data_IF_304218484877
#
_entry.id   IF_304218484877
#
_cell.length_a   1.000
_cell.length_b   1.000
_cell.length_c   1.000
_cell.angle_alpha   90.00
_cell.angle_beta   90.00
_cell.angle_gamma   90.00
#
_symmetry.space_group_name_H-M   'P 1'
#
loop_
_entity.id
_entity.type
_entity.pdbx_description
1 polymer ?
#
# COMPACT_ATOMS: atom_id res chain seq x y z
N UNK A 1 18.72 14.75 -3.35
CA UNK A 1 17.64 13.81 -4.11
C UNK A 1 16.48 13.63 -3.12
N UNK A 2 15.52 14.16 -3.81
CA UNK A 2 14.09 14.05 -2.74
C UNK A 2 13.21 12.88 -3.21
N UNK A 3 13.05 11.57 -2.57
CA UNK A 3 12.42 10.67 -2.23
C UNK A 3 11.25 10.49 -2.04
N UNK A 4 9.67 10.11 -2.73
CA UNK A 4 9.06 9.62 -2.85
C UNK A 4 8.64 8.55 -1.73
N UNK A 5 8.16 7.97 -0.86
CA UNK A 5 8.01 6.91 -0.20
C UNK A 5 6.27 6.61 -0.27
N UNK A 6 5.89 6.05 -1.25
CA UNK A 6 5.02 5.27 -1.70
C UNK A 6 4.12 3.95 -0.73
N UNK A 7 3.18 3.64 -0.96
CA UNK A 7 2.60 2.37 -0.52
C UNK A 7 1.09 2.03 -0.57
N UNK A 8 0.38 0.92 -0.66
CA UNK A 8 -1.26 0.46 -0.73
C UNK A 8 -1.54 1.24 0.65
N UNK A 9 -2.59 1.71 0.69
CA UNK A 9 -3.22 1.64 1.96
C UNK A 9 -3.20 0.93 2.74
N UNK A 10 -3.33 -0.50 2.48
CA UNK A 10 -3.28 -1.60 2.93
C UNK A 10 -2.02 -1.56 4.52
N UNK A 11 -1.88 -0.82 4.38
CA UNK A 11 -0.07 -0.95 5.40
C UNK A 11 -1.14 -0.49 6.98
N UNK A 12 -2.28 0.31 6.36
CA UNK A 12 -2.93 0.28 7.78
C UNK A 12 -2.28 1.68 8.68
N UNK A 13 -1.62 2.39 7.95
CA UNK A 13 -0.79 3.62 9.14
C UNK A 13 -1.71 4.75 8.75
N UNK A 14 -1.95 5.63 9.86
CA UNK A 14 -2.40 6.66 10.10
C UNK A 14 -2.11 7.95 9.41
N UNK A 15 -3.09 8.48 9.23
CA UNK A 15 -2.91 9.85 8.44
C UNK A 15 -2.01 10.57 8.83
N UNK A 16 -1.94 10.55 10.18
CA UNK A 16 -1.08 11.50 11.24
C UNK A 16 0.55 11.10 10.72
N UNK A 17 0.97 9.45 11.01
CA UNK A 17 1.70 9.21 10.67
C UNK A 17 2.41 9.72 9.28
N UNK A 18 1.43 9.55 8.22
CA UNK A 18 1.61 9.48 6.84
C UNK A 18 2.09 10.82 6.35
N UNK A 19 1.32 12.27 7.23
CA UNK A 19 1.39 13.09 7.33
C UNK A 19 2.75 13.87 7.80
N UNK A 20 3.40 13.54 8.80
CA UNK A 20 4.61 13.09 9.44
C UNK A 20 5.86 12.88 9.15
N UNK A 21 5.92 11.58 8.07
CA UNK A 21 6.67 11.11 7.60
C UNK A 21 6.67 11.33 5.79
N UNK A 22 5.75 12.29 5.62
CA UNK A 22 5.96 12.44 4.04
C UNK A 22 5.51 11.10 3.16
N UNK A 23 4.49 9.97 3.52
CA UNK A 23 4.33 8.79 2.96
C UNK A 23 2.78 9.00 2.01
N UNK A 24 2.95 8.71 0.97
CA UNK A 24 1.68 8.85 -0.32
C UNK A 24 1.59 7.79 -0.30
N UNK A 25 0.21 7.59 0.03
CA UNK A 25 -0.74 5.75 0.20
C UNK A 25 -1.88 6.08 -1.36
N UNK A 26 -1.95 5.04 -2.19
CA UNK A 26 -2.45 4.12 -2.86
C UNK A 26 -3.67 4.05 -2.30
N UNK A 27 -5.21 4.47 -2.44
CA UNK A 27 -5.95 4.24 -1.64
C UNK A 27 -6.65 2.67 -2.56
N UNK A 28 -6.68 2.08 -2.11
CA UNK A 28 -7.03 0.43 -2.86
C UNK A 28 -8.70 1.02 -3.09
N UNK A 29 -9.25 -0.02 -3.82
CA UNK A 29 -10.57 0.02 -4.64
C UNK A 29 -11.21 -1.40 -3.69
N UNK A 30 -12.36 -0.53 -3.39
CA UNK A 30 -13.53 -1.84 -3.31
C UNK A 30 -14.90 -1.66 -3.65
N UNK A 31 -15.52 -2.52 -3.71
CA UNK A 31 -17.14 -2.32 -3.87
C UNK A 31 -17.77 -2.62 -3.01
N UNK A 32 -18.86 -1.61 -2.74
CA UNK A 32 -20.57 -2.64 -1.71
C UNK A 32 -21.33 -2.70 -2.51
N UNK A 33 -21.15 -3.81 -3.21
CA UNK A 33 -22.30 -4.09 -4.68
C UNK A 33 -21.89 -3.31 -5.98
N UNK A 34 -22.60 -3.71 -6.75
CA UNK A 34 -22.42 -3.39 -8.16
C UNK A 34 -22.13 -1.99 -8.37
N UNK A 35 -22.72 -1.18 -8.24
CA UNK A 35 -22.40 -0.01 -8.82
C UNK A 35 -21.88 1.35 -7.38
N UNK A 36 -21.29 0.57 -6.46
CA UNK A 36 -20.74 1.48 -5.53
C UNK A 36 -19.23 1.11 -5.32
N UNK A 37 -18.36 1.36 -6.18
CA UNK A 37 -17.13 1.38 -6.14
C UNK A 37 -16.83 3.07 -5.20
N UNK A 38 -15.91 2.32 -4.07
CA UNK A 38 -14.96 2.96 -3.08
C UNK A 38 -13.26 3.20 -2.55
N UNK A 39 -12.84 3.90 -2.26
CA UNK A 39 -11.29 3.78 -1.88
C UNK A 39 -11.17 4.09 -0.58
N UNK A 40 -10.50 3.09 -0.08
CA UNK A 40 -10.09 2.90 1.40
C UNK A 40 -9.31 4.27 1.62
N UNK A 41 -10.16 4.46 2.71
CA UNK A 41 -9.81 5.81 3.59
C UNK A 41 -9.94 7.33 3.01
N UNK A 42 -10.42 7.43 1.56
CA UNK A 42 -10.65 8.18 0.86
C UNK A 42 -12.49 8.64 0.86
N UNK A 43 -12.91 7.66 0.36
CA UNK A 43 -14.35 7.49 -0.05
C UNK A 43 -15.39 6.56 0.60
N UNK A 44 -14.22 5.84 1.28
CA UNK A 44 -15.19 4.40 1.81
C UNK A 44 -14.01 3.92 3.02
N UNK A 45 -14.66 4.06 4.10
CA UNK A 45 -14.58 3.59 5.87
C UNK A 45 -14.66 2.05 6.16
N UNK A 46 -13.80 1.40 7.03
CA UNK A 46 -13.95 -0.03 7.52
C UNK A 46 -15.96 0.00 8.26
N UNK A 47 -15.83 1.62 8.62
CA UNK A 47 -17.16 1.46 9.16
C UNK A 47 -18.19 1.00 7.76
N UNK A 48 -18.18 1.83 6.99
CA UNK A 48 -19.35 1.91 5.93
C UNK A 48 -19.02 -0.26 5.27
N UNK A 49 -18.08 -0.95 5.30
CA UNK A 49 -18.16 -2.32 5.41
C UNK A 49 -18.61 -2.88 5.82
N UNK A 50 -18.96 -2.77 7.13
CA UNK A 50 -19.78 -3.63 8.10
C UNK A 50 -21.32 -3.00 8.61
N UNK A 51 -21.61 -2.20 7.67
CA UNK A 51 -22.85 -1.56 7.97
C UNK A 51 -22.89 -2.24 6.37
N UNK A 52 -22.68 -2.17 5.40
CA UNK A 52 -23.11 -2.71 4.45
C UNK A 52 -22.97 -4.34 4.45
N UNK A 53 -22.33 -5.19 5.39
CA UNK A 53 -22.69 -6.65 5.39
C UNK A 53 -23.96 -6.89 6.64
N UNK A 54 -24.15 -5.95 7.25
CA UNK A 54 -25.19 -5.77 8.23
C UNK A 54 -26.27 -6.05 7.68
N UNK A 55 -26.81 -4.75 7.09
CA UNK A 55 -27.62 -4.84 6.12
C UNK A 55 -28.13 -5.68 5.29
N UNK A 56 -26.86 -6.35 4.18
CA UNK A 56 -27.23 -7.01 3.46
C UNK A 56 -27.20 -8.28 3.13
N UNK A 57 -26.19 -8.76 4.14
CA UNK A 57 -26.15 -10.25 4.45
C UNK A 57 -24.65 -10.46 3.30
N UNK A 58 -24.18 -9.63 2.39
CA UNK A 58 -23.10 -10.00 1.53
C UNK A 58 -21.47 -9.08 1.79
N UNK A 59 -20.51 -9.77 1.39
CA UNK A 59 -19.72 -9.67 1.42
C UNK A 59 -18.96 -8.26 0.31
N UNK A 60 -18.44 -7.29 1.03
CA UNK A 60 -17.82 -6.50 -0.33
C UNK A 60 -16.73 -7.39 -0.78
N UNK A 61 -16.30 -6.70 -2.16
CA UNK A 61 -15.58 -7.81 -3.12
C UNK A 61 -13.75 -6.52 -3.07
N UNK A 62 -13.27 -6.33 -3.99
CA UNK A 62 -11.84 -5.80 -3.51
C UNK A 62 -11.46 -5.89 -4.51
N UNK A 63 -10.80 -5.07 -5.96
CA UNK A 63 -10.20 -4.77 -6.68
C UNK A 63 -8.76 -4.26 -6.36
N UNK A 64 -7.44 -5.18 -7.17
CA UNK A 64 -6.46 -4.94 -7.36
C UNK A 64 -6.23 -3.59 -8.07
N UNK A 65 -5.42 -2.75 -7.89
CA UNK A 65 -4.85 -1.32 -9.04
C UNK A 65 -4.26 -2.38 -9.98
N UNK A 66 -4.64 -1.88 -11.17
CA UNK A 66 -3.81 -2.35 -12.69
C UNK A 66 -2.69 -1.50 -12.61
N UNK A 67 -1.95 -1.65 -13.92
CA UNK A 67 -1.18 -0.87 -14.34
C UNK A 67 -0.79 0.32 -14.51
N UNK A 68 -2.06 0.83 -15.36
CA UNK A 68 -2.26 2.29 -15.77
C UNK A 68 -2.64 2.54 -14.34
N UNK A 69 -3.09 2.50 -13.33
CA UNK A 69 -3.52 3.49 -12.31
C UNK A 69 -2.15 3.40 -11.52
N UNK A 70 -1.09 2.69 -11.35
CA UNK A 70 0.06 2.68 -10.80
C UNK A 70 0.77 3.77 -11.83
N UNK A 71 1.12 3.70 -13.18
CA UNK A 71 1.92 4.42 -13.55
C UNK A 71 1.24 6.24 -13.49
N UNK A 72 -0.20 6.34 -13.60
CA UNK A 72 -0.69 7.50 -13.35
C UNK A 72 -0.18 8.18 -11.81
N UNK A 73 -0.12 7.04 -11.14
CA UNK A 73 0.00 7.34 -9.38
C UNK A 73 1.67 8.08 -9.28
N UNK A 74 2.53 7.15 -9.83
CA UNK A 74 4.01 7.29 -10.10
C UNK A 74 4.66 8.25 -10.81
N UNK A 75 3.88 8.72 -11.66
CA UNK A 75 4.30 9.91 -12.74
C UNK A 75 3.23 11.05 -11.46
N UNK A 76 2.52 11.15 -11.03
CA UNK A 76 2.50 12.55 -10.11
C UNK A 76 3.04 12.72 -8.96
N UNK A 77 3.66 11.32 -8.85
CA UNK A 77 4.88 11.87 -7.24
C UNK A 77 6.27 12.03 -8.29
N UNK A 78 6.34 12.13 -9.28
CA UNK A 78 7.72 12.23 -10.29
C UNK A 78 7.64 14.08 -10.55
N UNK A 79 6.66 14.11 -10.40
CA UNK A 79 6.48 16.02 -10.55
C UNK A 79 7.19 16.56 -9.84
N UNK A 80 6.91 16.53 -8.54
CA UNK A 80 7.80 17.18 -6.63
C UNK A 80 9.06 16.48 -6.36
N UNK A 81 8.92 14.99 -6.74
CA UNK A 81 10.33 14.00 -6.46
C UNK A 81 11.16 13.66 -7.55
N UNK A 82 12.37 13.27 -7.20
CA UNK A 82 14.06 13.10 -7.88
C UNK A 82 13.20 11.79 -8.48
N UNK A 83 12.98 10.20 -7.24
CA UNK A 83 13.00 9.48 -7.48
C UNK A 83 11.23 8.69 -6.53
N UNK A 84 10.68 7.88 -7.16
CA UNK A 84 9.68 6.94 -6.03
C UNK A 84 10.52 5.64 -5.76
N UNK A 85 9.77 5.13 -4.40
CA UNK A 85 10.43 4.13 -3.51
C UNK A 85 8.77 4.01 -3.15
N UNK A 86 8.30 2.85 -3.76
CA UNK A 86 6.63 2.00 -3.63
C UNK A 86 7.36 0.76 -2.79
N UNK A 87 6.49 0.59 -1.36
CA UNK A 87 6.32 -0.62 -0.99
C UNK A 87 4.69 -1.03 -1.39
N UNK A 88 4.77 -2.50 -1.82
CA UNK A 88 3.65 -2.98 -1.93
C UNK A 88 3.09 -3.94 -0.90
N UNK A 89 2.13 -3.87 -0.91
CA UNK A 89 1.19 -5.10 -0.60
C UNK A 89 1.84 -6.60 -1.13
N UNK A 90 2.01 -7.31 0.09
CA UNK A 90 2.51 -8.59 -0.24
C UNK A 90 2.49 -9.48 -1.86
N UNK A 91 3.18 -9.93 -2.37
CA UNK A 91 3.10 -9.84 -4.02
C UNK A 91 2.26 -11.59 -3.99
N UNK A 92 2.20 -12.79 -2.96
CA UNK A 92 1.90 -13.64 -2.44
C UNK A 92 0.57 -13.66 -2.37
N UNK A 93 0.17 -12.92 -1.96
CA UNK A 93 -1.76 -12.60 -1.54
C UNK A 93 -2.57 -11.76 -2.57
N UNK A 94 -1.71 -10.67 -3.57
CA UNK A 94 -2.81 -10.45 -4.17
C UNK A 94 -1.58 -9.95 -5.64
N UNK A 95 -2.27 -9.65 -7.11
CA UNK A 95 -1.99 -9.26 -8.20
C UNK A 95 -1.06 -7.82 -8.06
N UNK A 96 -1.78 -7.12 -7.41
CA UNK A 96 -1.61 -5.88 -6.64
C UNK A 96 0.23 -5.31 -6.88
N UNK A 97 0.99 -5.98 -6.30
CA UNK A 97 2.33 -6.10 -6.24
C UNK A 97 2.92 -5.88 -7.91
N UNK A 98 2.46 -7.32 -8.56
CA UNK A 98 3.22 -7.21 -9.70
C UNK A 98 2.53 -6.42 -10.88
N UNK A 99 1.59 -5.64 -10.48
CA UNK A 99 1.09 -4.93 -11.04
C UNK A 99 1.70 -3.10 -10.95
N UNK A 100 1.95 -3.15 -9.74
CA UNK A 100 3.49 -1.85 -9.46
C UNK A 100 4.70 -2.21 -9.77
N UNK A 101 4.86 -3.17 -9.76
CA UNK A 101 6.16 -3.71 -10.40
C UNK A 101 6.29 -3.28 -12.23
N UNK A 102 5.03 -4.14 -12.93
CA UNK A 102 4.81 -3.74 -14.25
C UNK A 102 5.54 -2.48 -14.65
N UNK A 103 4.31 -1.70 -13.88
CA UNK A 103 4.30 0.17 -14.33
C UNK A 103 5.75 0.61 -14.09
N UNK A 104 6.64 0.03 -12.82
CA UNK A 104 7.40 0.84 -12.94
C UNK A 104 9.17 0.14 -13.54
N UNK A 105 8.51 -1.01 -14.28
CA UNK A 105 10.14 -1.11 -14.75
C UNK A 105 9.82 -0.87 -16.31
N UNK A 106 9.22 0.03 -16.80
CA UNK A 106 8.65 0.89 -17.72
C UNK A 106 9.18 2.48 -17.74
N UNK A 107 9.47 2.77 -16.06
CA UNK A 107 9.60 4.38 -15.39
C UNK A 107 10.91 4.22 -15.04
N UNK A 108 12.00 5.24 -15.20
CA UNK A 108 13.36 5.79 -14.27
C UNK A 108 12.80 6.28 -13.59
N UNK A 109 13.63 5.76 -12.18
CA UNK A 109 14.10 6.41 -11.00
C UNK A 109 12.23 5.91 -10.00
N UNK A 110 11.58 4.91 -10.56
CA UNK A 110 10.63 3.73 -9.45
C UNK A 110 10.82 2.98 -8.97
N UNK A 111 11.17 2.19 -8.31
CA UNK A 111 11.63 1.48 -7.46
C UNK A 111 10.10 0.89 -6.70
N UNK A 112 9.97 -0.65 -6.71
CA UNK A 112 9.04 -1.15 -6.05
C UNK A 112 9.71 -2.74 -5.19
N UNK A 113 9.38 -2.56 -4.30
CA UNK A 113 9.48 -3.40 -2.87
C UNK A 113 8.58 -4.28 -2.70
N UNK A 114 8.28 -5.69 -2.50
CA UNK A 114 7.33 -6.44 -2.00
C UNK A 114 7.45 -6.43 -0.50
N UNK A 115 6.39 -6.08 0.22
CA UNK A 115 6.76 -6.16 1.90
C UNK A 115 6.69 -7.53 2.61
N UNK A 116 6.61 -8.46 1.58
CA UNK A 116 5.79 -9.72 2.28
C UNK A 116 5.17 -9.78 3.58
N UNK A 117 4.58 -8.49 3.39
CA UNK A 117 3.87 -8.88 4.48
C UNK A 117 1.98 -7.79 4.35
N UNK A 118 1.47 -7.50 5.52
CA UNK A 118 -0.17 -7.34 5.30
C UNK A 118 -0.16 -6.03 6.57
N UNK A 119 -1.05 -5.36 6.44
CA UNK A 119 -1.24 -4.25 7.68
C UNK A 119 -0.23 -3.90 8.70
N UNK A 120 -0.14 -3.88 9.46
CA UNK A 120 0.78 -3.39 10.04
C UNK A 120 2.05 -4.10 10.25
N UNK A 121 2.37 -4.50 9.99
CA UNK A 121 3.57 -5.42 9.56
C UNK A 121 4.25 -4.82 8.56
N UNK A 122 3.70 -4.60 7.33
CA UNK A 122 3.62 -3.72 5.64
C UNK A 122 3.71 -2.25 6.54
N UNK A 123 2.90 -2.17 7.40
CA UNK A 123 3.16 -0.28 7.53
C UNK A 123 4.73 -0.17 8.26
N UNK A 124 4.92 -0.77 8.98
CA UNK A 124 6.58 -1.00 9.98
C UNK A 124 7.33 -1.18 8.64
N UNK A 125 7.72 -1.73 7.01
CA UNK A 125 8.55 -1.55 6.32
C UNK A 125 8.07 -0.10 5.60
N UNK A 126 7.15 0.03 5.47
CA UNK A 126 6.70 1.65 4.80
C UNK A 126 7.75 2.63 5.63
N UNK A 127 7.42 2.36 7.22
CA UNK A 127 7.34 3.72 7.67
C UNK A 127 9.08 3.42 7.87
N UNK A 128 9.85 2.30 8.28
CA UNK A 128 11.68 2.34 8.01
C UNK A 128 12.03 3.25 6.36
N UNK A 129 11.60 3.12 5.64
CA UNK A 129 11.62 3.48 4.10
C UNK A 129 11.75 5.13 4.14
N UNK A 130 10.65 5.51 5.11
CA UNK A 130 10.11 6.54 4.90
C UNK A 130 11.26 7.69 6.20
N UNK A 131 11.27 6.99 7.29
CA UNK A 131 12.40 7.43 7.92
C UNK A 131 14.12 7.76 7.76
N UNK A 132 14.22 6.76 6.52
CA UNK A 132 15.34 6.71 6.25
C UNK A 132 15.72 7.24 5.17
N UNK A 133 14.33 7.86 4.12
CA UNK A 133 14.13 8.83 3.20
C UNK A 133 14.73 9.91 3.82
N UNK A 134 14.02 10.97 5.05
CA UNK A 134 14.13 11.61 5.72
C UNK A 134 15.66 12.24 6.51
N UNK A 135 16.02 10.94 6.59
CA UNK A 135 17.87 10.92 7.16
C UNK A 135 18.93 11.39 5.80
N UNK A 136 18.13 11.18 4.21
CA UNK A 136 18.91 11.70 3.55
C UNK A 136 19.90 10.48 2.67
N UNK A 137 19.28 8.95 2.76
CA UNK A 137 19.78 8.05 2.59
C UNK A 137 19.29 8.15 1.01
N UNK A 138 20.41 7.25 0.49
CA UNK A 138 19.96 6.93 -1.31
C UNK A 138 18.93 5.78 -1.13
N UNK A 139 18.59 5.64 -2.76
CA UNK A 139 17.65 4.99 -3.07
C UNK A 139 18.03 3.63 -2.52
N UNK A 140 19.26 3.25 -2.90
CA UNK A 140 19.92 1.67 -2.83
C UNK A 140 19.93 1.31 -1.09
N UNK A 141 20.38 2.04 -0.58
CA UNK A 141 20.43 2.23 1.04
C UNK A 141 19.05 1.53 1.54
N UNK A 142 17.75 2.80 1.08
CA UNK A 142 16.86 2.61 1.68
C UNK A 142 16.00 1.09 1.31
N UNK A 143 16.28 0.73 -0.01
CA UNK A 143 15.65 -0.34 -0.46
C UNK A 143 16.58 -1.56 0.07
N UNK A 144 17.59 -1.78 0.34
CA UNK A 144 18.31 -2.46 1.14
C UNK A 144 18.01 -2.75 2.55
N UNK A 145 17.70 -1.67 3.38
CA UNK A 145 17.60 -1.60 4.42
C UNK A 145 15.84 -2.42 4.83
N UNK A 146 15.49 -1.74 3.73
CA UNK A 146 13.55 -2.17 3.54
C UNK A 146 13.83 -3.99 3.55
N UNK A 147 14.23 -4.67 3.02
CA UNK A 147 14.50 -6.05 2.76
C UNK A 147 15.08 -6.48 4.03
N UNK A 148 16.15 -5.98 4.64
CA UNK A 148 16.77 -6.73 5.76
C UNK A 148 15.55 -6.42 6.87
N UNK A 149 14.64 -5.33 7.04
CA UNK A 149 13.78 -5.39 8.10
C UNK A 149 12.63 -5.75 7.58
N UNK A 150 12.05 -6.05 6.53
CA UNK A 150 11.05 -6.95 5.77
C UNK A 150 11.45 -8.24 6.19
N UNK A 151 12.29 -8.78 6.34
CA UNK A 151 13.00 -10.48 6.76
C UNK A 151 12.90 -11.13 8.41
N UNK A 152 12.68 -9.65 8.51
CA UNK A 152 12.53 -9.81 10.15
C UNK A 152 11.45 -9.35 10.71
N UNK A 153 10.76 -9.51 10.24
CA UNK A 153 8.73 -9.00 10.59
C UNK A 153 8.17 -10.08 10.52
N UNK A 154 7.48 -10.56 11.65
CA UNK A 154 6.45 -11.85 11.74
C UNK A 154 4.77 -10.98 12.08
N UNK A 155 4.47 -10.78 10.93
CA UNK A 155 2.98 -10.90 10.88
C UNK A 155 1.87 -11.22 11.13
N UNK A 156 1.38 -11.52 12.41
CA UNK A 156 0.32 -12.41 12.84
C UNK A 156 -0.94 -11.67 13.42
N UNK A 157 -2.01 -12.55 13.17
CA UNK A 157 -3.60 -11.83 13.33
C UNK A 157 -4.49 -12.91 14.16
N UNK A 158 -5.31 -12.26 14.69
CA UNK A 158 -6.61 -13.24 15.29
C UNK A 158 -7.70 -13.17 14.44
N UNK A 159 -8.42 -13.70 13.99
CA UNK A 159 -9.95 -13.92 13.81
C UNK A 159 -10.73 -14.67 14.79
N UNK A 160 -11.96 -13.51 15.01
CA UNK A 160 -12.71 -14.27 16.26
C UNK A 160 -13.69 -15.30 15.22
N UNK A 161 -13.65 -15.18 13.83
CA UNK A 161 -14.73 -16.23 13.07
C UNK A 161 -13.69 -16.59 11.96
N UNK A 162 -14.27 -17.91 11.42
CA UNK A 162 -13.84 -17.70 10.32
C UNK A 162 -14.79 -18.08 8.42
N UNK A 163 -15.94 -17.46 9.23
CA UNK A 163 -16.72 -17.20 8.21
C UNK A 163 -17.00 -16.46 6.80
N UNK A 164 -15.90 -15.70 6.91
CA UNK A 164 -15.63 -14.61 6.34
C UNK A 164 -14.31 -14.92 4.88
N UNK A 165 -13.41 -16.25 5.71
CA UNK A 165 -12.61 -16.89 4.67
C UNK A 165 -13.26 -17.94 3.80
N UNK A 166 -14.13 -18.19 3.60
CA UNK A 166 -14.74 -19.45 3.26
C UNK A 166 -15.51 -18.72 2.12
#
# INVERSE_FOLDING_TARGET
MKIAISADSTCDLSNEICEKYDIHLNAMPFSLGEDDLRHDGVTGTTKDVFEYVEKTGKLPTTSAYNEYEYTEHFNKLLKDYDAVIHVSFSWEISSTGANARRASENMQNVYTIDSKNLSCGFGLVVLECAIWAQMGKSVEEIIKHAEEVRDQIQTSFLVDTLEYLY
#
